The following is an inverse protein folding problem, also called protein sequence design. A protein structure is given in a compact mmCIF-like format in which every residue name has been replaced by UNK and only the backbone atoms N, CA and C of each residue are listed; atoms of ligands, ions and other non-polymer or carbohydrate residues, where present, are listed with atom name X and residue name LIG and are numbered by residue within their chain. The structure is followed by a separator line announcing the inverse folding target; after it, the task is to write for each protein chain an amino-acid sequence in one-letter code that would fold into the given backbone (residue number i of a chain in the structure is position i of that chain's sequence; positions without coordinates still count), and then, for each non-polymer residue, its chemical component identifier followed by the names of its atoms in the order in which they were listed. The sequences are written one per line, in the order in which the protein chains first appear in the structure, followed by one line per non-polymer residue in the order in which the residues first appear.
data_IF_526170914012
#
_entry.id   IF_526170914012
#
_cell.length_a   1.000
_cell.length_b   1.000
_cell.length_c   1.000
_cell.angle_alpha   90.00
_cell.angle_beta   90.00
_cell.angle_gamma   90.00
#
_symmetry.space_group_name_H-M   'P 1'
#
loop_
_entity.id
_entity.type
_entity.pdbx_description
1 polymer ?
#
# COMPACT_ATOMS: atom_id res chain seq x y z
N UNK A 1 -3.36 10.39 -10.54
CA UNK A 1 -4.21 9.24 -9.11
C UNK A 1 -3.92 9.85 -7.81
N UNK A 2 -5.47 9.86 -6.85
CA UNK A 2 -5.45 10.06 -6.16
C UNK A 2 -5.36 9.91 -4.39
N UNK A 3 -4.15 9.05 -4.79
CA UNK A 3 -3.33 8.26 -3.33
C UNK A 3 -1.75 8.09 -3.54
N UNK A 4 -1.22 9.28 -4.31
CA UNK A 4 0.55 9.28 -4.54
C UNK A 4 0.63 8.87 -2.90
N UNK A 5 0.60 9.65 -1.61
CA UNK A 5 1.25 9.40 -0.43
C UNK A 5 1.22 7.34 -0.19
N UNK A 6 0.17 7.31 -0.22
CA UNK A 6 -0.20 5.67 0.48
C UNK A 6 0.50 5.37 -0.15
N UNK A 7 0.65 5.03 -1.55
CA UNK A 7 1.62 4.49 -2.47
C UNK A 7 3.34 4.56 -2.56
N UNK A 8 3.60 5.99 -1.72
CA UNK A 8 4.78 6.30 -1.64
C UNK A 8 5.08 5.58 -0.37
N UNK A 9 4.21 5.53 0.83
CA UNK A 9 4.33 4.70 2.16
C UNK A 9 4.44 3.45 1.98
N UNK A 10 4.07 2.96 1.28
CA UNK A 10 4.19 1.29 0.75
C UNK A 10 5.37 0.95 0.21
N UNK A 11 5.45 1.72 -0.89
CA UNK A 11 7.08 1.38 -1.72
C UNK A 11 8.46 1.69 -0.76
N UNK A 12 8.25 2.87 0.45
CA UNK A 12 9.43 3.33 0.97
C UNK A 12 9.40 2.14 2.28
N UNK A 13 8.46 1.67 2.59
CA UNK A 13 8.39 0.47 3.20
C UNK A 13 9.22 -0.85 3.10
N UNK A 14 8.50 -1.05 1.48
CA UNK A 14 8.63 -2.21 1.37
C UNK A 14 10.43 -2.25 0.68
N UNK A 15 10.91 -1.09 0.36
CA UNK A 15 12.31 -0.76 0.02
C UNK A 15 13.08 -0.71 1.31
N UNK A 16 12.76 -0.74 2.24
CA UNK A 16 13.49 -0.47 3.84
C UNK A 16 13.26 -2.08 3.94
N UNK A 17 12.31 -2.81 4.11
CA UNK A 17 12.73 -3.94 4.03
C UNK A 17 13.44 -4.62 3.23
N UNK A 18 13.73 -4.23 1.91
CA UNK A 18 14.62 -4.83 1.09
C UNK A 18 13.98 -6.51 0.30
N UNK A 19 12.61 -5.88 -0.17
CA UNK A 19 11.72 -6.74 -0.56
C UNK A 19 11.38 -6.32 -1.74
N UNK A 20 11.69 -7.22 -2.90
CA UNK A 20 11.55 -7.08 -4.23
C UNK A 20 9.66 -6.94 -4.55
N UNK A 21 8.58 -6.41 -5.55
CA UNK A 21 7.97 -6.41 -5.74
C UNK A 21 7.26 -7.71 -5.97
N UNK A 22 8.27 -8.93 -6.96
CA UNK A 22 8.19 -10.07 -6.79
C UNK A 22 7.40 -10.97 -5.72
N UNK A 23 8.60 -10.81 -4.69
CA UNK A 23 8.36 -11.61 -3.33
C UNK A 23 7.36 -11.05 -2.67
N UNK A 24 7.11 -9.86 -2.48
CA UNK A 24 6.18 -9.48 -1.98
C UNK A 24 4.56 -9.56 -2.58
N UNK A 25 4.65 -9.60 -3.69
CA UNK A 25 3.64 -10.15 -4.25
C UNK A 25 3.27 -11.78 -3.89
N UNK A 26 4.04 -13.01 -3.96
CA UNK A 26 4.37 -14.01 -3.36
C UNK A 26 3.42 -14.24 -1.76
N UNK A 27 4.58 -13.43 -1.20
CA UNK A 27 4.10 -13.70 0.04
C UNK A 27 3.09 -13.03 0.68
N UNK A 28 2.17 -11.80 -0.23
CA UNK A 28 1.08 -11.58 0.39
C UNK A 28 -0.44 -11.94 -0.24
N UNK A 29 0.32 -13.14 -1.05
CA UNK A 29 -0.49 -13.93 -1.61
C UNK A 29 -1.57 -12.86 -3.40
N UNK A 30 -0.90 -11.69 -3.41
CA UNK A 30 -1.30 -10.48 -4.26
C UNK A 30 -0.33 -11.12 -5.52
N UNK A 31 -1.81 -10.79 -6.47
CA UNK A 31 -1.45 -11.46 -8.12
C UNK A 31 0.13 -9.83 -8.71
N UNK A 32 1.26 -10.41 -9.19
CA UNK A 32 2.11 -9.42 -9.42
C UNK A 32 1.70 -8.46 -10.45
N UNK A 33 1.33 -8.61 -10.89
CA UNK A 33 0.07 -7.73 -12.16
C UNK A 33 -0.27 -6.60 -11.14
N UNK A 34 -1.05 -6.60 -9.81
CA UNK A 34 -2.15 -6.10 -9.61
C UNK A 34 -1.03 -5.24 -8.13
N UNK A 35 0.25 -5.88 -7.83
CA UNK A 35 0.96 -5.09 -7.27
C UNK A 35 1.64 -3.43 -8.21
N UNK A 36 2.06 -4.29 -9.43
CA UNK A 36 2.28 -3.50 -9.97
C UNK A 36 1.89 -2.17 -10.43
N UNK A 37 0.78 -2.32 -11.27
CA UNK A 37 -0.31 -1.68 -11.02
C UNK A 37 -0.71 -0.66 -10.00
N UNK A 38 -0.92 -1.39 -8.94
CA UNK A 38 -1.06 -0.43 -7.49
C UNK A 38 0.47 0.49 -7.53
N UNK A 39 1.77 -0.09 -7.45
CA UNK A 39 2.78 0.82 -7.19
C UNK A 39 2.72 1.72 -8.57
N UNK A 40 2.79 1.55 -9.59
CA UNK A 40 2.59 2.60 -10.79
C UNK A 40 1.58 3.78 -10.68
N UNK A 41 0.58 3.40 -9.93
CA UNK A 41 -0.22 4.49 -9.68
C UNK A 41 -1.34 3.97 -10.73
N UNK A 42 -1.52 3.24 -11.29
CA UNK A 42 -2.59 2.70 -12.46
C UNK A 42 -3.67 1.62 -11.89
N UNK A 43 -3.42 1.04 -10.91
CA UNK A 43 -4.23 0.44 -10.45
C UNK A 43 -5.35 1.02 -9.01
N UNK A 44 -5.83 0.39 -8.76
CA UNK A 44 -6.89 0.70 -7.49
C UNK A 44 -7.41 -0.58 -6.77
N UNK A 45 -6.35 -1.02 -6.19
CA UNK A 45 -6.63 -2.19 -5.31
C UNK A 45 -7.52 -2.20 -4.38
N UNK A 46 -8.05 -2.79 -3.99
CA UNK A 46 -9.35 -3.10 -2.86
C UNK A 46 -8.74 -3.14 -1.26
N UNK A 47 -9.36 -2.96 -0.86
CA UNK A 47 -9.39 -2.77 0.73
C UNK A 47 -8.20 -4.10 1.38
N UNK A 48 -8.97 -5.26 1.44
CA UNK A 48 -8.41 -6.58 1.44
C UNK A 48 -6.66 -6.46 0.49
N UNK A 49 -7.14 -6.13 -0.46
CA UNK A 49 -5.54 -6.35 -1.02
C UNK A 49 -5.20 -5.31 -0.50
N UNK A 50 -4.96 -3.99 -0.02
CA UNK A 50 -4.38 -3.04 0.64
C UNK A 50 -3.61 -3.42 1.61
N UNK A 51 -4.88 -4.42 2.64
CA UNK A 51 -4.57 -4.88 3.86
C UNK A 51 -3.10 -6.25 3.96
N UNK A 52 -3.94 -7.34 2.70
CA UNK A 52 -2.75 -7.86 2.53
C UNK A 52 -1.57 -7.95 2.31
N UNK A 53 -1.15 -6.71 1.49
CA UNK A 53 0.56 -6.05 1.65
C UNK A 53 0.77 -5.52 2.43
N UNK A 54 -0.25 -4.54 3.28
CA UNK A 54 0.25 -3.78 4.35
C UNK A 54 0.87 -4.77 5.79
N UNK A 55 0.00 -6.32 5.85
CA UNK A 55 0.14 -7.44 6.89
C UNK A 55 2.07 -7.75 6.86
N UNK A 56 2.15 -8.09 5.44
CA UNK A 56 3.28 -8.46 4.89
C UNK A 56 4.58 -7.81 5.37
N UNK A 57 4.42 -6.05 5.15
CA UNK A 57 5.27 -5.16 5.29
C UNK A 57 5.00 -4.82 6.99
N UNK A 58 4.10 -5.75 7.75
CA UNK A 58 4.09 -5.09 9.30
C UNK A 58 3.94 -3.79 9.00
N UNK A 59 2.62 -3.34 8.36
CA UNK A 59 1.75 -2.41 8.80
C UNK A 59 0.33 -2.50 8.67
N UNK A 60 -0.21 -1.59 9.48
CA UNK A 60 -1.48 -2.10 9.91
C UNK A 60 -2.51 -0.70 9.00
N UNK A 61 -3.91 -1.29 8.59
CA UNK A 61 -4.76 -0.64 7.71
C UNK A 61 -5.85 0.13 8.75
N UNK A 62 -5.88 1.42 9.06
CA UNK A 62 -6.70 2.26 10.34
C UNK A 62 -7.39 2.83 10.19
N UNK A 63 -8.42 3.26 10.19
CA UNK A 63 -9.53 4.58 10.38
C UNK A 63 -8.92 5.71 11.56
N UNK A 64 -8.43 6.60 10.97
CA UNK A 64 -8.04 7.80 12.27
C UNK A 64 -9.80 9.27 12.09
N UNK A 65 -9.77 9.66 13.46
CA UNK A 65 -10.65 10.84 13.43
C UNK A 65 -9.90 11.73 12.35
N UNK A 66 -11.08 12.34 12.02
CA UNK A 66 -10.08 13.75 10.42
C UNK A 66 -9.87 14.57 11.26
N UNK A 67 -8.82 15.36 11.42
CA UNK A 67 -8.42 16.54 12.35
C UNK A 67 -9.25 17.58 11.58
N UNK A 68 -10.00 18.34 12.16
CA UNK A 68 -11.04 19.15 11.90
C UNK A 68 -10.47 20.91 12.38
N UNK A 69 -9.18 20.59 12.88
CA UNK A 69 -8.42 21.98 13.03
C UNK A 69 -7.98 22.51 11.97
N UNK A 70 -9.09 22.64 10.76
CA UNK A 70 -8.70 23.63 9.45
C UNK A 70 -9.84 23.90 8.85
N UNK A 71 -10.43 24.91 9.13
CA UNK A 71 -11.76 25.44 8.61
C UNK A 71 -12.23 26.52 10.34
N UNK A 72 -11.83 27.29 10.48
CA UNK A 72 -12.73 28.56 10.95
C UNK A 72 -11.78 30.02 10.27
#
# INVERSE_FOLDING_TARGET
MHYTELIKTIKERREMLQVTQETLAEISGVGLRTLKQFESGKGNPTLLTLQKIADVLGMEVSLRLKNLSGNK
#
